data_IF_500497393783
#
_entry.id   IF_500497393783
#
_cell.length_a   1.000
_cell.length_b   1.000
_cell.length_c   1.000
_cell.angle_alpha   90.00
_cell.angle_beta   90.00
_cell.angle_gamma   90.00
#
_symmetry.space_group_name_H-M   'P 1'
#
loop_
_entity.id
_entity.type
_entity.pdbx_description
1 polymer ?
#
# COMPACT_ATOMS: atom_id res chain seq x y z
N UNK A 1 -8.63 -2.45 -31.59
CA UNK A 1 -7.33 -3.03 -30.42
C UNK A 1 -7.71 -1.50 -29.54
N UNK A 2 -8.48 -1.29 -28.93
CA UNK A 2 -8.61 0.21 -28.09
C UNK A 2 -7.08 0.22 -27.57
N UNK A 3 -6.51 1.50 -26.98
CA UNK A 3 -5.23 1.40 -26.43
C UNK A 3 -6.36 2.49 -25.37
N UNK A 4 -5.81 1.96 -24.01
CA UNK A 4 -6.19 2.81 -22.75
C UNK A 4 -5.45 4.00 -22.56
N UNK A 5 -6.37 5.21 -22.98
CA UNK A 5 -5.29 6.19 -22.71
C UNK A 5 -5.77 6.35 -21.15
N UNK A 6 -4.91 6.01 -20.22
CA UNK A 6 -4.65 6.54 -18.85
C UNK A 6 -5.05 7.70 -18.92
N UNK A 7 -6.03 8.40 -18.21
CA UNK A 7 -6.77 10.07 -18.35
C UNK A 7 -5.63 10.85 -17.50
N UNK A 8 -4.62 11.42 -18.10
CA UNK A 8 -3.61 12.22 -17.54
C UNK A 8 -4.17 13.57 -17.07
N UNK A 9 -4.17 13.91 -15.80
CA UNK A 9 -4.38 15.21 -15.28
C UNK A 9 -3.68 16.55 -16.26
N UNK A 10 -4.15 17.60 -16.50
CA UNK A 10 -3.88 18.50 -17.62
C UNK A 10 -2.37 19.74 -17.21
N UNK A 11 -1.75 19.24 -16.16
CA UNK A 11 -0.89 19.84 -15.04
C UNK A 11 0.61 19.34 -15.59
N UNK A 12 0.43 17.83 -15.80
CA UNK A 12 1.76 16.77 -16.44
C UNK A 12 2.16 17.48 -17.70
N UNK A 13 3.38 17.53 -17.89
CA UNK A 13 4.37 17.60 -19.49
C UNK A 13 4.19 15.91 -20.26
N UNK A 14 3.71 15.99 -21.16
CA UNK A 14 3.37 14.68 -21.52
C UNK A 14 4.52 14.27 -22.13
N UNK A 15 4.64 12.39 -21.75
CA UNK A 15 5.42 12.17 -21.47
C UNK A 15 6.53 12.12 -20.47
N UNK A 16 6.39 12.52 -19.21
CA UNK A 16 6.79 12.34 -18.13
C UNK A 16 6.73 11.30 -17.41
N UNK A 17 5.68 10.72 -17.60
CA UNK A 17 5.82 8.91 -16.79
C UNK A 17 6.86 7.91 -17.94
N UNK A 18 6.64 8.71 -19.30
CA UNK A 18 7.54 7.75 -20.24
C UNK A 18 8.76 7.51 -20.30
N UNK A 19 10.00 8.64 -19.78
CA UNK A 19 11.25 9.00 -19.47
C UNK A 19 11.71 8.46 -17.86
N UNK A 20 10.95 8.00 -17.19
CA UNK A 20 11.07 7.59 -15.70
C UNK A 20 10.53 6.19 -15.22
N UNK A 21 9.34 5.43 -15.95
CA UNK A 21 9.29 4.29 -15.80
C UNK A 21 10.07 2.98 -15.98
N UNK A 22 10.93 2.91 -14.92
CA UNK A 22 11.65 1.52 -15.12
C UNK A 22 11.02 0.80 -14.09
N UNK A 23 10.00 -0.46 -14.75
CA UNK A 23 9.21 -1.23 -13.99
C UNK A 23 9.96 -1.88 -12.74
N UNK A 24 11.34 -1.70 -12.12
CA UNK A 24 12.06 -1.66 -10.85
C UNK A 24 12.13 -0.73 -10.33
N UNK A 25 11.64 -1.02 -8.63
CA UNK A 25 12.30 0.62 -7.79
C UNK A 25 13.66 0.66 -7.69
N UNK A 26 13.91 1.26 -7.13
CA UNK A 26 15.66 1.68 -6.93
C UNK A 26 16.25 0.72 -6.09
N UNK A 27 15.75 0.04 -4.75
CA UNK A 27 15.76 -0.89 -4.33
C UNK A 27 16.28 -1.90 -5.20
N UNK A 28 15.27 -2.66 -6.09
CA UNK A 28 15.14 -3.57 -6.40
C UNK A 28 16.54 -3.61 -7.37
N UNK A 29 16.37 -2.52 -8.15
CA UNK A 29 17.97 -2.05 -9.05
C UNK A 29 19.63 -2.13 -7.97
N UNK A 30 19.08 -2.10 -6.84
CA UNK A 30 20.47 -2.78 -5.80
C UNK A 30 20.66 -3.52 -5.16
N UNK A 31 19.47 -4.32 -5.66
CA UNK A 31 19.74 -5.83 -4.81
C UNK A 31 19.70 -5.66 -3.38
N UNK A 32 18.75 -4.67 -2.71
CA UNK A 32 18.73 -4.81 -1.39
C UNK A 32 17.46 -5.14 -0.89
N UNK A 33 17.72 -6.09 0.22
CA UNK A 33 16.25 -6.12 0.56
C UNK A 33 15.43 -5.33 1.20
N UNK A 34 13.78 -5.45 0.45
CA UNK A 34 12.98 -4.49 0.81
C UNK A 34 11.38 -5.13 0.66
N UNK A 35 10.30 -4.57 0.98
CA UNK A 35 8.91 -5.08 0.81
C UNK A 35 8.34 -3.96 -0.61
N UNK A 36 7.84 -4.39 -1.16
CA UNK A 36 6.73 -3.62 -2.40
C UNK A 36 5.55 -3.41 -1.63
N UNK A 37 5.07 -3.83 -0.84
CA UNK A 37 3.42 -3.73 -0.55
C UNK A 37 3.65 -2.99 0.66
N UNK A 38 2.45 -2.51 1.22
CA UNK A 38 2.21 -1.35 2.33
C UNK A 38 1.61 -2.63 3.49
N UNK A 39 2.29 -2.10 4.79
CA UNK A 39 1.83 -2.97 5.52
C UNK A 39 0.50 -2.00 6.30
N UNK A 40 0.06 -3.32 6.47
CA UNK A 40 -1.59 -2.28 7.07
C UNK A 40 -1.85 -3.01 8.36
N UNK A 41 -1.95 -1.96 9.51
CA UNK A 41 -2.75 -1.93 10.67
C UNK A 41 -3.54 -2.49 10.84
N UNK A 42 -3.94 -3.38 12.18
CA UNK A 42 -5.23 -3.12 12.17
C UNK A 42 -5.42 -2.82 13.69
N UNK A 43 -6.21 -2.87 14.31
CA UNK A 43 -6.71 -2.68 15.37
C UNK A 43 -6.72 -3.98 16.61
N UNK A 44 -7.30 -4.79 15.76
CA UNK A 44 -7.41 -6.42 16.27
C UNK A 44 -6.98 -7.33 16.04
N UNK A 45 -6.39 -7.40 14.76
CA UNK A 45 -5.36 -8.62 14.01
C UNK A 45 -4.46 -8.00 13.57
N UNK A 46 -3.14 -9.06 13.56
CA UNK A 46 -2.46 -8.78 12.88
C UNK A 46 -1.66 -8.24 11.73
N UNK A 47 -0.76 -7.24 11.78
CA UNK A 47 -0.34 -6.62 10.35
C UNK A 47 -0.35 -7.29 8.96
N UNK A 48 -1.16 -6.60 8.05
CA UNK A 48 -1.05 -7.47 6.89
C UNK A 48 -0.23 -6.74 5.93
N UNK A 49 0.69 -7.20 4.53
CA UNK A 49 1.26 -6.53 3.89
C UNK A 49 0.35 -6.84 2.60
N UNK A 50 0.43 -6.21 2.18
CA UNK A 50 -0.18 -6.05 0.57
C UNK A 50 0.14 -7.36 -0.72
N UNK A 51 1.20 -7.05 -0.31
CA UNK A 51 1.95 -8.28 -0.89
C UNK A 51 1.79 -9.91 -0.71
N UNK A 52 1.44 -10.77 -1.89
CA UNK A 52 1.32 -11.93 -1.39
C UNK A 52 2.46 -12.75 -1.03
N UNK A 53 2.32 -13.48 0.05
CA UNK A 53 3.37 -14.45 0.81
C UNK A 53 4.27 -13.21 1.22
N UNK A 54 4.46 -12.34 1.52
CA UNK A 54 5.11 -11.30 2.03
C UNK A 54 5.76 -12.14 3.73
N UNK A 55 7.19 -12.54 3.35
CA UNK A 55 8.43 -12.84 4.93
C UNK A 55 8.56 -11.48 5.62
N UNK A 56 8.82 -10.10 4.61
CA UNK A 56 9.71 -9.63 5.41
C UNK A 56 9.12 -9.25 6.96
N UNK A 57 10.21 -8.69 7.92
CA UNK A 57 9.71 -8.18 9.33
C UNK A 57 8.56 -7.06 9.59
N UNK A 58 7.47 -7.05 10.04
CA UNK A 58 6.84 -5.87 9.96
C UNK A 58 7.40 -4.20 10.35
N UNK A 59 8.60 -4.24 10.73
CA UNK A 59 9.52 -3.28 11.11
C UNK A 59 10.66 -3.22 9.69
N UNK A 60 10.72 -3.72 8.75
CA UNK A 60 11.60 -3.16 7.48
C UNK A 60 10.33 -2.88 6.31
N UNK A 61 9.35 -2.82 6.39
CA UNK A 61 8.41 -2.07 5.59
C UNK A 61 8.80 -0.61 5.36
N UNK A 62 8.82 -0.48 4.21
CA UNK A 62 8.88 1.44 4.27
C UNK A 62 7.68 2.03 4.40
N UNK A 63 6.41 1.21 3.72
CA UNK A 63 5.21 1.90 3.56
C UNK A 63 4.43 1.42 5.12
N UNK A 64 3.48 1.71 5.94
CA UNK A 64 2.79 1.45 6.96
C UNK A 64 1.58 2.64 6.66
N UNK A 65 0.38 1.70 7.10
CA UNK A 65 -0.89 2.44 7.05
C UNK A 65 -1.77 1.71 7.64
N UNK A 66 -2.42 2.67 8.12
CA UNK A 66 -3.72 2.43 9.24
C UNK A 66 -4.88 1.56 8.42
N UNK A 67 -5.90 0.54 9.08
CA UNK A 67 -6.61 0.21 7.85
C UNK A 67 -7.88 0.79 7.88
N UNK A 68 -7.73 1.97 8.61
CA UNK A 68 -8.59 3.09 8.73
C UNK A 68 -8.99 3.67 7.14
N UNK A 69 -7.70 4.29 6.90
CA UNK A 69 -7.27 4.86 5.57
C UNK A 69 -7.25 4.35 4.65
N UNK A 70 -7.27 2.25 4.33
CA UNK A 70 -8.13 1.86 3.63
C UNK A 70 -9.28 1.71 3.35
N UNK A 71 -10.28 1.72 4.47
CA UNK A 71 -11.87 1.50 4.97
C UNK A 71 -11.67 -0.28 4.57
N UNK A 72 -10.93 -0.78 5.73
CA UNK A 72 -11.11 -2.02 5.84
C UNK A 72 -12.34 -2.42 6.53
N UNK A 73 -12.97 -3.39 6.93
CA UNK A 73 -14.51 -4.04 7.43
C UNK A 73 -14.03 -4.08 8.62
N UNK A 74 -13.02 -4.38 9.50
CA UNK A 74 -12.15 -4.31 10.68
C UNK A 74 -12.61 -3.15 11.52
N UNK A 75 -12.63 -2.16 10.75
CA UNK A 75 -13.04 -0.63 11.58
C UNK A 75 -14.08 -0.72 12.20
N UNK A 76 -15.46 -1.15 11.11
CA UNK A 76 -17.08 -1.24 12.10
C UNK A 76 -17.15 -2.02 12.83
N UNK A 77 -15.74 -3.32 13.19
CA UNK A 77 -16.06 -4.19 14.29
C UNK A 77 -15.58 -3.95 15.58
N UNK A 78 -14.61 -2.39 15.61
CA UNK A 78 -14.60 -1.52 16.36
C UNK A 78 -15.02 -0.86 17.01
N UNK A 79 -15.77 -0.15 16.22
CA UNK A 79 -16.94 0.42 16.60
C UNK A 79 -17.89 0.02 17.06
N UNK A 80 -18.61 -1.46 16.50
CA UNK A 80 -19.78 -2.05 17.40
C UNK A 80 -18.59 -2.49 19.03
N UNK A 81 -17.56 -2.47 18.83
CA UNK A 81 -16.91 -3.19 20.51
C UNK A 81 -16.88 -1.81 21.49
N UNK A 82 -17.83 -0.94 21.30
CA UNK A 82 -17.90 0.07 22.50
C UNK A 82 -18.61 -0.82 23.52
N UNK A 83 -17.84 -2.03 24.43
CA UNK A 83 -18.07 -1.82 25.33
C UNK A 83 -18.03 -1.09 26.16
N UNK A 84 -19.18 -0.34 26.50
CA UNK A 84 -19.10 0.40 27.97
C UNK A 84 -19.11 -0.70 29.40
N UNK A 85 -17.53 -0.34 29.69
CA UNK A 85 -17.80 -0.50 31.25
C UNK A 85 -18.00 0.51 31.73
N UNK A 86 -19.24 0.75 32.94
CA UNK A 86 -19.52 1.58 33.60
C UNK A 86 -19.44 0.93 34.29
#
# INVERSE_FOLDING_TARGET
MGLNAARQPRSVTPGCYERHMTEQCRACRLGLEHCHGALIHHPFHRPECTEDDCFVSAADHDLHIDCSATGCLCEDVASRSTHRVG
#
